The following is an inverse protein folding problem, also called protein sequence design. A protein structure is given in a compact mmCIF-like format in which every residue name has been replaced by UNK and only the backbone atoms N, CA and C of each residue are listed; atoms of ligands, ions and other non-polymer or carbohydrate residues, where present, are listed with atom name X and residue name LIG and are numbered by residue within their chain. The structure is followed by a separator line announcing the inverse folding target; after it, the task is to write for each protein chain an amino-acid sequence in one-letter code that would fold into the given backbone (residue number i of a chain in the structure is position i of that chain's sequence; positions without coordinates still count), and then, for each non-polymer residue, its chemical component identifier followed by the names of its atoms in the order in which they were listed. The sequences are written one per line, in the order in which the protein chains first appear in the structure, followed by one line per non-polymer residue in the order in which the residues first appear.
data_IF_156900802762
#
_entry.id   IF_156900802762
#
_cell.length_a   1.000
_cell.length_b   1.000
_cell.length_c   1.000
_cell.angle_alpha   90.00
_cell.angle_beta   90.00
_cell.angle_gamma   90.00
#
_symmetry.space_group_name_H-M   'P 1'
#
loop_
_entity.id
_entity.type
_entity.pdbx_description
1 polymer ?
#
# COMPACT_ATOMS: atom_id res chain seq x y z
N UNK A 1 2.60 26.15 -15.81
CA UNK A 1 2.65 24.94 -14.79
C UNK A 1 2.01 24.67 -13.54
N UNK A 2 2.38 25.35 -12.65
CA UNK A 2 1.55 25.57 -11.42
C UNK A 2 -0.15 24.60 -11.30
N UNK A 3 -1.06 25.20 -11.91
CA UNK A 3 -1.83 24.56 -12.26
C UNK A 3 -1.89 23.09 -13.08
N UNK A 4 -1.21 23.15 -14.00
CA UNK A 4 -1.42 21.13 -14.47
C UNK A 4 -0.71 20.52 -13.45
N UNK A 5 0.10 20.58 -12.47
CA UNK A 5 0.58 20.15 -11.68
C UNK A 5 -0.26 19.79 -10.96
N UNK A 6 -1.28 20.88 -10.37
CA UNK A 6 -1.93 20.68 -9.14
C UNK A 6 -2.79 20.08 -9.51
N UNK A 7 -3.85 19.92 -10.63
CA UNK A 7 -5.40 18.94 -10.99
C UNK A 7 -4.40 17.95 -11.04
N UNK A 8 -3.32 17.84 -11.75
CA UNK A 8 -3.07 16.34 -12.02
C UNK A 8 -2.42 15.45 -10.49
N UNK A 9 -2.01 16.68 -9.23
CA UNK A 9 -1.83 15.63 -8.49
C UNK A 9 -3.23 15.28 -7.79
N UNK A 10 -4.23 16.44 -8.01
CA UNK A 10 -5.40 15.89 -7.51
C UNK A 10 -6.22 14.93 -7.88
N UNK A 11 -5.85 14.94 -9.30
CA UNK A 11 -6.71 13.72 -9.73
C UNK A 11 -6.04 12.22 -9.38
N UNK A 12 -4.51 12.05 -9.22
CA UNK A 12 -3.86 10.94 -8.48
C UNK A 12 -4.49 10.63 -7.06
N UNK A 13 -4.43 11.39 -6.33
CA UNK A 13 -5.46 11.49 -4.86
C UNK A 13 -6.79 11.17 -4.82
N UNK A 14 -7.40 11.38 -5.99
CA UNK A 14 -8.81 10.98 -6.06
C UNK A 14 -8.90 10.01 -6.56
N UNK A 15 -8.28 9.36 -7.38
CA UNK A 15 -8.31 7.75 -8.05
C UNK A 15 -7.60 7.01 -7.39
N UNK A 16 -6.78 7.59 -6.52
CA UNK A 16 -6.02 6.45 -4.65
C UNK A 16 -7.30 6.18 -4.00
N UNK A 17 -7.69 7.80 -3.49
CA UNK A 17 -8.79 7.40 -2.65
C UNK A 17 -10.15 6.35 -3.21
N UNK A 18 -10.40 6.70 -4.52
CA UNK A 18 -11.41 5.65 -5.33
C UNK A 18 -10.51 4.80 -5.07
N UNK A 19 -9.83 4.00 -5.73
CA UNK A 19 -8.92 2.94 -5.49
C UNK A 19 -9.54 2.26 -4.05
N UNK A 20 -8.78 2.85 -3.74
CA UNK A 20 -8.99 2.05 -1.69
C UNK A 20 -10.39 1.52 -1.53
N UNK A 21 -11.04 2.71 -1.74
CA UNK A 21 -12.95 2.70 -1.58
C UNK A 21 -13.16 1.37 -1.41
N UNK A 22 -13.28 1.64 -3.23
CA UNK A 22 -13.53 0.09 -4.55
C UNK A 22 -12.88 -0.96 -3.62
N UNK A 23 -11.91 -1.20 -3.62
CA UNK A 23 -11.23 -2.48 -3.11
C UNK A 23 -11.68 -2.48 -1.45
N UNK A 24 -11.99 -1.86 -0.85
CA UNK A 24 -12.60 -2.06 0.92
C UNK A 24 -14.18 -2.68 0.66
N UNK A 25 -15.00 -1.33 -0.49
CA UNK A 25 -16.38 -2.39 -0.76
C UNK A 25 -16.57 -3.58 -1.34
N UNK A 26 -15.54 -3.83 -2.34
CA UNK A 26 -15.39 -5.48 -3.03
C UNK A 26 -15.14 -6.54 -1.92
N UNK A 27 -13.99 -6.37 -1.36
CA UNK A 27 -13.81 -7.19 -0.27
C UNK A 27 -15.15 -7.23 0.73
N UNK A 28 -15.33 -6.06 1.19
CA UNK A 28 -16.47 -6.47 2.08
C UNK A 28 -17.66 -6.97 1.56
N UNK A 29 -18.44 -7.11 0.64
CA UNK A 29 -19.58 -7.30 0.10
C UNK A 29 -18.89 -8.32 -0.19
N UNK A 30 -17.66 -9.19 -0.75
CA UNK A 30 -17.14 -10.70 -1.04
C UNK A 30 -17.42 -11.74 0.50
N UNK A 31 -16.73 -10.98 1.94
CA UNK A 31 -16.89 -11.56 2.82
C UNK A 31 -18.37 -11.52 3.32
N UNK A 32 -19.47 -10.68 3.36
CA UNK A 32 -21.10 -10.48 3.85
C UNK A 32 -21.67 -12.01 2.89
N UNK A 33 -21.42 -11.66 1.39
CA UNK A 33 -22.05 -13.13 0.74
C UNK A 33 -21.13 -14.10 1.06
N UNK A 34 -20.33 -14.62 1.28
CA UNK A 34 -19.60 -15.75 1.80
C UNK A 34 -19.80 -16.12 3.13
N UNK A 35 -20.16 -15.49 3.90
CA UNK A 35 -19.85 -15.69 5.62
C UNK A 35 -20.79 -16.65 6.10
N UNK A 36 -22.14 -17.14 5.13
CA UNK A 36 -22.85 -17.65 5.43
C UNK A 36 -22.59 -19.43 4.44
N UNK A 37 -21.54 -19.41 3.85
CA UNK A 37 -21.14 -20.49 2.90
C UNK A 37 -20.11 -20.91 3.12
N UNK A 38 -18.84 -20.29 3.72
CA UNK A 38 -17.85 -20.77 3.43
C UNK A 38 -17.23 -21.15 4.90
N UNK A 39 -17.85 -20.70 6.07
CA UNK A 39 -17.83 -20.23 7.79
C UNK A 39 -16.54 -19.43 7.88
N UNK A 40 -16.39 -18.50 9.12
CA UNK A 40 -16.08 -17.29 9.52
C UNK A 40 -14.29 -17.26 9.19
N UNK A 41 -13.36 -18.52 9.34
CA UNK A 41 -12.29 -18.35 9.65
C UNK A 41 -11.56 -18.06 8.04
N UNK A 42 -12.15 -19.30 6.99
CA UNK A 42 -11.47 -18.93 6.21
C UNK A 42 -12.39 -17.98 5.19
N UNK A 43 -13.38 -17.25 5.64
CA UNK A 43 -13.87 -16.13 5.14
C UNK A 43 -12.67 -14.94 5.36
N UNK A 44 -12.37 -14.64 6.54
CA UNK A 44 -11.58 -13.84 7.59
C UNK A 44 -10.41 -13.68 6.46
N UNK A 45 -9.78 -14.70 6.19
CA UNK A 45 -8.89 -14.61 5.92
C UNK A 45 -8.99 -14.39 4.06
N UNK A 46 -9.78 -14.62 3.32
CA UNK A 46 -10.12 -13.75 2.26
C UNK A 46 -10.03 -12.42 1.95
N UNK A 47 -10.50 -12.10 3.06
CA UNK A 47 -11.32 -10.71 3.05
C UNK A 47 -10.21 -9.68 3.71
N UNK A 48 -8.95 -10.41 4.63
CA UNK A 48 -7.58 -9.42 4.44
C UNK A 48 -6.85 -9.57 3.39
N UNK A 49 -7.00 -10.59 2.66
CA UNK A 49 -6.26 -10.65 1.26
C UNK A 49 -6.39 -9.74 0.55
N UNK A 50 -8.24 -9.91 0.21
CA UNK A 50 -8.19 -8.89 -0.73
C UNK A 50 -8.28 -7.53 -0.37
N UNK A 51 -8.79 -7.28 0.87
CA UNK A 51 -8.61 -5.90 1.68
C UNK A 51 -7.17 -5.46 1.23
N UNK A 52 -5.82 -6.13 1.39
CA UNK A 52 -4.89 -5.66 1.42
C UNK A 52 -4.23 -5.50 -0.41
N UNK A 53 -5.05 -6.14 -0.90
CA UNK A 53 -4.89 -6.22 -2.45
C UNK A 53 -5.25 -4.66 -2.89
N UNK A 54 -6.41 -4.70 -2.46
CA UNK A 54 -7.19 -3.30 -2.75
C UNK A 54 -6.30 -1.83 -1.93
N UNK A 55 -5.69 -2.05 -0.74
CA UNK A 55 -5.10 -0.99 -0.16
C UNK A 55 -3.82 -0.69 -1.19
N UNK A 56 -3.20 -1.71 -1.48
CA UNK A 56 -1.80 -1.71 -2.38
C UNK A 56 -2.01 -1.15 -3.49
N UNK A 57 -2.84 -0.82 -4.29
CA UNK A 57 -3.26 -0.59 -5.57
C UNK A 57 -3.22 0.99 -5.43
N UNK A 58 -4.27 1.26 -4.17
CA UNK A 58 -4.04 2.82 -3.42
C UNK A 58 -3.41 3.30 -3.22
N UNK A 59 -2.91 2.87 -2.72
CA UNK A 59 -1.16 3.37 -2.16
C UNK A 59 -0.50 3.62 -3.32
N UNK A 60 -0.24 2.76 -4.37
CA UNK A 60 0.78 2.95 -5.23
C UNK A 60 0.27 4.24 -6.11
N UNK A 61 -1.08 4.40 -6.32
CA UNK A 61 -1.17 5.95 -6.69
C UNK A 61 -1.55 7.17 -6.03
N UNK A 62 -1.69 7.05 -4.53
CA UNK A 62 -1.29 7.66 -3.71
C UNK A 62 0.29 8.45 -3.54
N UNK A 63 1.38 7.08 -3.58
CA UNK A 63 2.81 7.49 -3.91
C UNK A 63 3.05 7.94 -5.33
N UNK A 64 2.48 8.10 -5.98
CA UNK A 64 2.49 9.11 -7.51
C UNK A 64 2.12 10.43 -6.71
N UNK A 65 1.25 10.35 -6.25
CA UNK A 65 0.83 11.90 -6.17
C UNK A 65 1.43 12.81 -5.17
N UNK A 66 2.12 11.97 -4.00
CA UNK A 66 2.80 12.63 -2.51
C UNK A 66 4.17 13.15 -3.17
N UNK A 67 4.87 12.31 -4.18
CA UNK A 67 5.85 12.70 -5.08
C UNK A 67 6.19 13.66 -6.04
N UNK A 68 4.59 13.91 -6.94
CA UNK A 68 4.29 14.97 -7.58
C UNK A 68 4.17 16.62 -6.77
N UNK A 69 3.26 15.96 -5.89
CA UNK A 69 2.99 17.27 -4.48
C UNK A 69 4.56 17.83 -3.87
N UNK A 70 5.16 16.65 -4.13
CA UNK A 70 6.87 17.11 -2.98
C UNK A 70 7.68 17.84 -4.00
N UNK A 71 7.86 17.24 -5.45
CA UNK A 71 8.70 17.72 -6.78
C UNK A 71 8.28 19.17 -6.82
N UNK A 72 6.92 19.99 -6.54
CA UNK A 72 6.64 20.86 -7.42
C UNK A 72 6.56 22.34 -6.36
N UNK A 73 5.92 22.02 -4.75
CA UNK A 73 6.27 23.17 -3.68
C UNK A 73 7.28 23.13 -3.48
N UNK A 74 8.24 24.09 -4.24
CA UNK A 74 9.14 24.73 -3.76
C UNK A 74 10.26 24.56 -3.15
N UNK A 75 11.18 24.30 -3.67
CA UNK A 75 12.71 23.90 -3.18
C UNK A 75 13.12 25.14 -1.59
N UNK A 76 12.44 24.95 -0.74
CA UNK A 76 12.91 25.51 0.73
C UNK A 76 13.40 24.37 2.14
N UNK A 77 14.38 24.80 2.23
CA UNK A 77 14.70 23.86 3.09
C UNK A 77 13.82 23.88 4.50
N UNK A 78 12.85 24.51 5.02
CA UNK A 78 11.51 24.36 5.56
C UNK A 78 10.73 23.29 5.18
N UNK A 79 10.03 23.74 3.57
CA UNK A 79 9.19 22.66 3.26
C UNK A 79 9.53 21.44 3.08
N UNK A 80 10.61 21.24 2.86
CA UNK A 80 11.61 19.63 2.65
C UNK A 80 11.53 18.96 3.77
N UNK A 81 11.41 19.72 5.00
CA UNK A 81 11.22 19.05 6.54
C UNK A 81 9.73 18.54 6.90
N UNK A 82 8.72 19.35 6.32
CA UNK A 82 7.51 18.62 6.14
C UNK A 82 7.10 17.77 5.54
N UNK A 83 7.60 17.87 4.18
CA UNK A 83 7.78 17.03 3.27
C UNK A 83 8.57 14.79 3.50
N UNK A 84 9.55 15.56 4.68
CA UNK A 84 10.37 14.38 4.87
C UNK A 84 9.50 14.04 5.78
N UNK A 85 8.82 13.96 6.81
CA UNK A 85 7.82 13.82 7.46
C UNK A 85 6.91 12.78 7.21
N UNK A 86 5.93 13.44 5.72
CA UNK A 86 5.33 13.07 5.38
C UNK A 86 5.13 11.78 4.40
N UNK A 87 6.65 11.64 3.90
CA UNK A 87 7.01 10.28 3.34
C UNK A 87 7.30 9.25 4.35
N UNK A 88 8.21 9.63 5.26
CA UNK A 88 8.76 8.64 6.53
C UNK A 88 7.37 8.08 7.26
N UNK A 89 5.86 9.17 7.58
CA UNK A 89 5.04 8.39 8.12
C UNK A 89 4.23 7.13 7.09
N UNK A 90 4.34 7.73 5.65
CA UNK A 90 3.64 6.59 4.59
C UNK A 90 4.57 5.53 4.46
N UNK A 91 6.25 5.95 4.84
CA UNK A 91 6.65 4.62 4.52
C UNK A 91 6.41 3.56 5.83
N UNK A 92 6.26 4.04 6.40
CA UNK A 92 6.30 3.39 7.85
C UNK A 92 5.22 3.07 8.21
N UNK A 93 4.14 3.54 7.69
CA UNK A 93 2.46 2.81 7.43
C UNK A 93 2.49 2.00 6.12
N UNK A 94 2.93 1.81 5.21
CA UNK A 94 2.42 0.79 3.95
C UNK A 94 3.42 -0.06 4.29
N UNK A 95 4.76 -0.02 4.84
CA UNK A 95 5.57 -1.31 5.77
C UNK A 95 5.24 -2.00 6.33
N UNK A 96 4.21 -1.21 7.68
CA UNK A 96 3.45 -2.04 8.85
C UNK A 96 2.71 -2.69 8.23
N UNK A 97 1.61 -2.62 7.17
CA UNK A 97 0.67 -3.04 6.66
C UNK A 97 1.16 -4.61 5.64
N UNK A 98 2.45 -4.06 4.93
CA UNK A 98 2.92 -5.25 4.39
C UNK A 98 3.50 -6.80 5.05
N UNK A 99 3.93 -6.29 6.25
CA UNK A 99 4.43 -7.32 7.68
C UNK A 99 3.15 -7.60 8.11
N UNK A 100 2.19 -7.00 8.37
CA UNK A 100 0.93 -7.62 9.04
C UNK A 100 0.23 -8.38 7.75
N UNK A 101 0.10 -8.14 6.37
CA UNK A 101 0.02 -9.01 5.58
C UNK A 101 0.80 -10.26 5.07
N UNK A 102 1.58 -10.45 4.91
CA UNK A 102 2.65 -11.25 5.01
C UNK A 102 3.00 -12.10 6.04
N UNK A 103 2.87 -11.75 7.54
CA UNK A 103 3.49 -12.31 8.13
C UNK A 103 4.52 -12.67 8.94
N UNK A 104 5.41 -12.08 7.48
CA UNK A 104 6.97 -12.28 7.80
C UNK A 104 7.84 -11.08 7.73
N UNK A 105 8.87 -10.85 8.39
CA UNK A 105 9.58 -9.53 7.97
C UNK A 105 10.50 -9.67 6.16
N UNK A 106 10.23 -8.73 5.91
CA UNK A 106 10.61 -8.88 4.04
C UNK A 106 11.60 -9.46 4.10
N UNK A 107 12.83 -8.74 4.73
CA UNK A 107 14.24 -9.83 4.92
C UNK A 107 14.36 -11.38 5.22
N UNK A 108 13.43 -11.61 5.82
CA UNK A 108 13.30 -13.13 6.58
C UNK A 108 13.77 -14.64 5.44
N UNK A 109 13.19 -14.11 4.14
CA UNK A 109 13.76 -14.74 2.88
C UNK A 109 15.30 -15.04 2.19
N UNK A 110 16.29 -14.47 2.86
CA UNK A 110 17.78 -14.55 2.30
C UNK A 110 18.27 -16.15 3.01
N UNK A 111 17.51 -17.01 4.06
CA UNK A 111 18.31 -17.79 4.77
C UNK A 111 17.76 -19.48 4.47
N UNK A 112 17.33 -19.42 2.96
CA UNK A 112 16.71 -20.55 2.71
C UNK A 112 17.56 -20.96 0.99
N UNK A 113 18.43 -20.18 0.64
CA UNK A 113 18.95 -20.44 -0.59
C UNK A 113 20.72 -20.44 0.12
N UNK A 114 20.79 -20.39 0.98
CA UNK A 114 22.71 -20.44 1.72
C UNK A 114 22.83 -22.03 1.66
N UNK A 115 21.59 -22.80 2.38
CA UNK A 115 21.82 -23.96 2.68
C UNK A 115 21.37 -25.33 1.39
N UNK A 116 20.98 -24.41 0.27
CA UNK A 116 20.78 -25.62 -0.74
C UNK A 116 21.79 -25.03 -1.76
N UNK A 117 22.51 -24.48 -1.33
CA UNK A 117 23.65 -24.49 -2.55
C UNK A 117 25.04 -25.32 -2.07
N UNK A 118 25.31 -25.27 -0.93
CA UNK A 118 26.11 -25.97 -0.05
C UNK A 118 26.38 -27.56 0.31
N UNK A 119 25.25 -27.99 -0.44
CA UNK A 119 24.86 -29.86 -0.72
C UNK A 119 24.94 -30.52 -2.18
N UNK A 120 24.98 -29.88 -3.22
CA UNK A 120 25.21 -29.83 -4.68
C UNK A 120 26.62 -31.37 -4.53
N UNK A 121 26.74 -32.52 -4.55
CA UNK A 121 27.65 -33.79 -4.96
C UNK A 121 28.19 -33.21 -5.76
#
# INVERSE_FOLDING_TARGET
MSAVVEWSTLALEALGVVAILSGVIVAASAFVMRLASDGFEESYTRLRANLGRGILIGLELLIAADILRSLVISPKLESIGVLAGIVLVRTFLSFSLQVEIDGHWPWAKTELSATMGATAP
#
